data_IF_764686037341
#
_entry.id   IF_764686037341
#
_cell.length_a   1.000
_cell.length_b   1.000
_cell.length_c   1.000
_cell.angle_alpha   90.00
_cell.angle_beta   90.00
_cell.angle_gamma   90.00
#
_symmetry.space_group_name_H-M   'P 1'
#
loop_
_entity.id
_entity.type
_entity.pdbx_description
1 polymer ?
#
# COMPACT_ATOMS: atom_id res chain seq x y z
N UNK A 1 0.32 -10.49 15.88
CA UNK A 1 0.85 -10.06 14.79
C UNK A 1 1.86 -9.25 14.49
N UNK A 2 2.98 -9.81 13.70
CA UNK A 2 4.43 -8.56 13.29
C UNK A 2 3.83 -7.95 12.43
N UNK A 3 4.66 -6.53 12.66
CA UNK A 3 4.01 -5.47 11.19
C UNK A 3 4.21 -5.87 9.73
N UNK A 4 4.94 -6.56 9.28
CA UNK A 4 4.75 -7.42 7.89
C UNK A 4 3.02 -7.96 8.23
N UNK A 5 2.97 -9.21 8.55
CA UNK A 5 1.75 -9.36 8.79
C UNK A 5 0.68 -8.53 8.56
N UNK A 6 0.40 -7.46 9.17
CA UNK A 6 -0.16 -6.66 9.75
C UNK A 6 -0.69 -5.76 7.96
N UNK A 7 0.93 -5.58 7.46
CA UNK A 7 0.98 -4.39 6.50
C UNK A 7 0.39 -5.61 5.52
N UNK A 8 1.25 -6.82 5.43
CA UNK A 8 0.42 -7.56 3.60
C UNK A 8 -0.83 -7.81 3.93
N UNK A 9 -1.77 -8.47 5.00
CA UNK A 9 -2.94 -8.38 5.03
C UNK A 9 -4.00 -7.07 4.83
N UNK A 10 -3.53 -6.22 5.19
CA UNK A 10 -4.42 -5.12 5.01
C UNK A 10 -4.16 -4.46 3.31
N UNK A 11 -2.61 -4.79 2.71
CA UNK A 11 -2.87 -4.10 1.93
C UNK A 11 -3.46 -5.52 0.38
N UNK A 12 -3.46 -6.24 1.25
CA UNK A 12 -3.99 -7.41 0.35
C UNK A 12 -5.80 -7.46 -0.03
N UNK A 13 -6.04 -6.69 1.30
CA UNK A 13 -7.45 -6.97 1.34
C UNK A 13 -7.93 -5.68 0.56
N UNK A 14 -7.09 -4.47 0.39
CA UNK A 14 -7.42 -3.13 0.06
C UNK A 14 -7.19 -3.53 -1.93
N UNK A 15 -6.60 -4.40 -1.91
CA UNK A 15 -6.33 -5.38 -3.14
C UNK A 15 -7.32 -5.92 -4.09
N UNK A 16 -7.73 -6.50 -3.00
CA UNK A 16 -9.24 -7.47 -3.20
C UNK A 16 -10.97 -7.00 -3.33
N UNK A 17 -10.74 -5.63 -2.80
CA UNK A 17 -11.75 -4.56 -2.96
C UNK A 17 -12.10 -4.19 -4.28
N UNK A 18 -11.13 -3.66 -4.87
CA UNK A 18 -11.59 -4.09 -6.45
C UNK A 18 -11.78 -2.92 -6.52
N UNK A 19 -11.56 -1.65 -5.62
CA UNK A 19 -11.24 0.10 -5.90
C UNK A 19 -10.58 0.17 -6.53
N UNK A 20 -10.57 1.81 -7.56
CA UNK A 20 -9.31 2.77 -7.45
C UNK A 20 -8.28 2.26 -7.37
N UNK A 21 -6.88 2.40 -7.75
CA UNK A 21 -5.58 2.89 -7.69
C UNK A 21 -5.29 4.30 -6.86
N UNK A 22 -6.46 4.73 -6.98
CA UNK A 22 -6.18 6.12 -5.80
C UNK A 22 -6.97 6.03 -4.90
N UNK A 23 -8.24 5.33 -4.59
CA UNK A 23 -8.79 5.05 -3.04
C UNK A 23 -7.60 4.17 -2.42
N UNK A 24 -7.54 2.46 -3.01
CA UNK A 24 -7.15 1.60 -2.58
C UNK A 24 -5.45 2.19 -1.77
N UNK A 25 -4.95 2.68 -2.48
CA UNK A 25 -3.37 3.58 -2.00
C UNK A 25 -3.54 4.85 -1.27
N UNK A 26 -5.13 5.54 -0.86
CA UNK A 26 -5.31 6.40 0.26
C UNK A 26 -5.50 5.58 1.40
N UNK A 27 -6.39 4.58 1.28
CA UNK A 27 -6.92 3.53 2.77
C UNK A 27 -5.32 2.76 2.68
N UNK A 28 -4.11 2.49 2.04
CA UNK A 28 -3.33 1.93 2.66
C UNK A 28 -2.37 3.18 3.31
N UNK A 29 -2.41 4.49 2.62
CA UNK A 29 -1.62 5.48 3.36
C UNK A 29 -2.27 5.69 4.66
N UNK A 30 -3.43 5.63 4.81
CA UNK A 30 -3.89 5.82 6.40
C UNK A 30 -3.88 5.35 6.95
N UNK A 31 -3.21 3.64 6.73
CA UNK A 31 -3.74 2.76 7.90
C UNK A 31 -1.76 2.32 7.77
N UNK A 32 -1.08 2.66 7.21
CA UNK A 32 0.45 2.95 7.57
C UNK A 32 0.81 4.45 8.32
N UNK A 33 -0.20 5.59 7.95
CA UNK A 33 -0.02 6.61 9.30
C UNK A 33 -0.59 6.15 10.37
N UNK A 34 -1.83 5.81 11.13
CA UNK A 34 -2.55 5.46 12.32
C UNK A 34 -1.67 4.41 13.22
N UNK A 35 -0.75 3.62 12.35
CA UNK A 35 0.65 2.88 12.96
C UNK A 35 1.36 3.54 12.90
N UNK A 36 1.47 4.79 12.72
CA UNK A 36 2.63 5.92 12.90
C UNK A 36 3.98 4.98 12.47
N UNK A 37 3.50 4.65 10.85
CA UNK A 37 4.64 4.32 10.28
C UNK A 37 4.76 5.51 9.16
N UNK A 38 5.80 5.41 7.89
CA UNK A 38 6.04 6.97 6.88
C UNK A 38 5.76 6.11 5.97
N UNK A 39 5.57 7.39 4.94
CA UNK A 39 4.80 7.17 3.67
C UNK A 39 6.13 8.27 2.61
N UNK A 40 6.44 8.04 1.18
CA UNK A 40 7.53 8.78 0.65
C UNK A 40 7.04 8.22 -0.74
N UNK A 41 7.67 9.17 -1.31
CA UNK A 41 7.17 9.18 -2.83
C UNK A 41 8.45 9.13 -3.81
N UNK A 42 8.92 8.24 -4.37
CA UNK A 42 10.02 7.76 -5.23
C UNK A 42 9.80 7.33 -6.63
N UNK A 43 10.52 7.96 -7.94
CA UNK A 43 10.05 7.51 -8.95
C UNK A 43 8.51 7.17 -9.68
N UNK A 44 7.56 7.59 -9.39
CA UNK A 44 6.31 7.59 -9.76
C UNK A 44 5.73 6.23 -8.75
N UNK A 45 6.26 6.07 -7.64
CA UNK A 45 5.77 4.60 -6.81
C UNK A 45 5.48 5.35 -5.09
N UNK A 46 4.89 5.26 -4.47
CA UNK A 46 4.31 5.26 -3.12
C UNK A 46 4.74 4.00 -2.19
N UNK A 47 5.91 4.45 -1.43
CA UNK A 47 6.41 3.58 -0.37
C UNK A 47 6.29 4.03 0.57
N UNK A 48 5.22 2.60 1.70
CA UNK A 48 4.98 2.66 2.73
C UNK A 48 6.00 1.88 3.89
N UNK A 49 6.37 2.38 5.20
CA UNK A 49 7.03 1.65 5.78
C UNK A 49 6.68 1.84 7.63
N UNK A 50 6.48 0.88 7.58
CA UNK A 50 6.59 0.03 9.20
C UNK A 50 7.46 -0.48 9.68
N UNK A 51 7.76 -0.22 11.21
CA UNK A 51 8.63 -0.94 11.50
C UNK A 51 9.41 -2.40 11.19
N UNK A 52 10.57 -2.57 10.66
CA UNK A 52 10.84 -4.25 9.73
C UNK A 52 9.87 -4.21 8.20
N UNK A 53 9.20 -3.94 7.92
CA UNK A 53 8.68 -4.03 6.83
C UNK A 53 8.37 -2.84 5.53
N UNK A 54 8.70 -2.80 4.25
CA UNK A 54 8.35 -1.46 3.57
C UNK A 54 7.38 -1.97 2.27
N UNK A 55 6.58 -2.04 1.67
CA UNK A 55 5.47 -1.95 0.51
C UNK A 55 5.63 -0.77 -0.46
N UNK A 56 5.92 -1.05 -1.55
CA UNK A 56 5.89 -0.26 -2.70
C UNK A 56 4.42 -0.48 -3.67
N UNK A 57 3.89 0.60 -3.87
CA UNK A 57 2.41 0.87 -4.36
C UNK A 57 2.59 1.51 -5.66
N UNK A 58 2.24 0.54 -7.02
CA UNK A 58 2.21 0.71 -7.92
C UNK A 58 1.13 0.58 -8.79
N UNK A 59 1.07 1.32 -9.96
CA UNK A 59 -0.18 0.63 -11.01
C UNK A 59 0.62 -0.29 -11.98
N UNK A 60 0.03 -1.68 -11.85
CA UNK A 60 0.78 -2.47 -13.09
C UNK A 60 0.67 -2.35 -14.45
N UNK A 61 -0.92 -1.43 -14.95
CA UNK A 61 -0.79 -1.39 -16.29
C UNK A 61 -1.13 0.06 -16.25
N UNK A 62 -1.51 0.87 -16.99
CA UNK A 62 -2.00 2.53 -17.25
C UNK A 62 -3.45 2.33 -17.20
N UNK A 63 -3.80 1.34 -18.17
CA UNK A 63 -5.35 1.61 -18.70
C UNK A 63 -5.98 0.60 -17.52
N UNK A 64 -5.29 0.03 -16.55
CA UNK A 64 -6.08 -1.12 -15.88
C UNK A 64 -6.07 0.15 -14.04
N UNK A 65 -7.11 0.64 -13.62
CA UNK A 65 -6.95 1.49 -12.55
C UNK A 65 -6.92 0.73 -11.82
N UNK A 66 -6.36 -0.09 -10.93
CA UNK A 66 -6.37 -1.08 -9.65
C UNK A 66 -5.05 -0.75 -8.42
N UNK A 67 -5.47 -0.68 -7.43
CA UNK A 67 -4.22 -0.85 -6.55
C UNK A 67 -3.25 -2.54 -6.78
N UNK A 68 -1.78 -2.07 -6.76
CA UNK A 68 -1.06 -3.44 -6.55
C UNK A 68 -0.17 -2.66 -5.40
N UNK A 69 0.59 -3.72 -5.10
CA UNK A 69 1.70 -3.57 -4.10
C UNK A 69 2.97 -4.86 -4.02
N UNK A 70 3.89 -4.73 -3.54
CA UNK A 70 4.99 -5.90 -3.10
C UNK A 70 5.50 -5.22 -1.91
N UNK A 71 5.80 -6.17 -1.20
CA UNK A 71 6.64 -5.95 0.06
C UNK A 71 8.06 -6.84 0.10
#
# INVERSE_FOLDING_TARGET
MNMYDALFEELKSIRNSKGTYEVGLADAIGFVKDKGGNVAYEEGQTILSLPGVTAYCFKLFPDIDRFYFEI
#
